data_IF_381821095739
#
_entry.id   IF_381821095739
#
_cell.length_a   1.000
_cell.length_b   1.000
_cell.length_c   1.000
_cell.angle_alpha   90.00
_cell.angle_beta   90.00
_cell.angle_gamma   90.00
#
_symmetry.space_group_name_H-M   'P 1'
#
loop_
_entity.id
_entity.type
_entity.pdbx_description
1 polymer ?
#
# COMPACT_ATOMS: atom_id res chain seq x y z
N UNK A 1 -3.05 -17.01 3.42
CA UNK A 1 -1.84 -15.59 3.40
C UNK A 1 -1.97 -15.23 2.31
N UNK A 2 -2.21 -15.43 1.05
CA UNK A 2 -2.31 -14.40 -0.04
C UNK A 2 -3.80 -13.06 0.86
N UNK A 3 -4.55 -13.57 0.74
CA UNK A 3 -5.78 -12.66 1.20
C UNK A 3 -5.41 -11.73 1.98
N UNK A 4 -4.86 -11.63 3.45
CA UNK A 4 -4.12 -10.99 4.61
C UNK A 4 -3.50 -10.25 3.61
N UNK A 5 -2.08 -10.35 2.70
CA UNK A 5 -1.25 -9.72 2.27
C UNK A 5 -2.24 -8.90 1.37
N UNK A 6 -3.45 -8.75 0.67
CA UNK A 6 -3.93 -8.28 -0.09
C UNK A 6 -4.84 -6.84 1.01
N UNK A 7 -5.39 -8.09 2.06
CA UNK A 7 -6.06 -6.86 2.55
C UNK A 7 -4.82 -5.70 3.22
N UNK A 8 -3.66 -6.59 3.87
CA UNK A 8 -2.74 -5.48 4.01
C UNK A 8 -2.80 -4.41 3.30
N UNK A 9 -2.98 -4.58 2.06
CA UNK A 9 -2.29 -3.38 0.38
C UNK A 9 -3.61 -2.68 0.59
N UNK A 10 -5.09 -3.30 0.40
CA UNK A 10 -5.92 -2.52 0.41
C UNK A 10 -6.12 -1.35 1.67
N UNK A 11 -5.74 -2.10 3.09
CA UNK A 11 -5.58 -0.80 4.10
C UNK A 11 -4.97 0.18 4.27
N UNK A 12 -3.58 0.01 2.85
CA UNK A 12 -2.75 1.13 2.81
C UNK A 12 -3.53 2.14 2.22
N UNK A 13 -3.89 0.65 1.05
CA UNK A 13 -4.50 2.31 -0.35
C UNK A 13 -5.37 3.27 0.24
N UNK A 14 -6.51 2.80 1.42
CA UNK A 14 -6.97 4.13 1.70
C UNK A 14 -6.32 5.26 2.20
N UNK A 15 -5.41 5.32 2.92
CA UNK A 15 -4.79 6.28 3.02
C UNK A 15 -3.92 7.60 2.21
N UNK A 16 -2.91 7.04 1.68
CA UNK A 16 -2.98 8.02 0.61
C UNK A 16 -4.26 8.20 -0.61
N UNK A 17 -5.50 7.78 -0.73
CA UNK A 17 -6.36 8.16 -1.55
C UNK A 17 -7.28 9.51 -0.42
N UNK A 18 -7.17 8.82 0.83
CA UNK A 18 -7.52 10.51 1.87
C UNK A 18 -6.63 11.24 1.46
N UNK A 19 -5.53 11.55 1.25
CA UNK A 19 -4.17 11.98 1.30
C UNK A 19 -4.92 13.26 -0.45
N UNK A 20 -5.08 12.50 -1.39
CA UNK A 20 -5.52 12.94 -2.52
C UNK A 20 -6.50 13.96 -2.45
N UNK A 21 -7.97 13.29 -1.85
CA UNK A 21 -9.26 14.16 -1.45
C UNK A 21 -8.54 15.22 -1.02
N UNK A 22 -7.82 15.49 0.22
CA UNK A 22 -7.42 16.56 1.45
C UNK A 22 -6.82 17.29 0.36
N UNK A 23 -6.17 17.32 -0.56
CA UNK A 23 -5.38 17.96 -1.05
C UNK A 23 -5.88 18.61 -2.45
N UNK A 24 -6.25 17.77 -3.32
CA UNK A 24 -6.74 18.06 -4.70
C UNK A 24 -8.79 18.37 -4.34
N UNK A 25 -9.57 18.23 -3.26
CA UNK A 25 -10.53 18.20 -2.92
C UNK A 25 -11.51 17.82 -3.85
N UNK A 26 -11.05 16.64 -4.85
CA UNK A 26 -11.64 16.05 -5.72
C UNK A 26 -11.45 14.14 -5.56
N UNK A 27 -12.37 13.51 -6.06
CA UNK A 27 -12.03 11.76 -6.24
C UNK A 27 -10.90 11.72 -6.39
N UNK A 28 -10.20 10.51 -5.84
CA UNK A 28 -8.89 9.95 -6.04
C UNK A 28 -8.71 9.19 -7.54
N UNK A 29 -8.01 8.97 -7.86
CA UNK A 29 -8.07 8.63 -9.00
C UNK A 29 -8.34 6.60 -9.00
N UNK A 30 -9.15 6.06 -10.06
CA UNK A 30 -9.54 4.70 -9.77
C UNK A 30 -8.30 3.56 -10.04
N UNK A 31 -7.29 3.72 -9.43
CA UNK A 31 -6.08 2.97 -9.17
C UNK A 31 -5.95 2.10 -8.50
N UNK A 32 -4.85 1.32 -8.17
CA UNK A 32 -4.62 0.40 -6.84
C UNK A 32 -2.58 0.34 -6.82
N UNK A 33 -2.61 1.15 -7.58
CA UNK A 33 -0.81 1.88 -7.25
C UNK A 33 -0.39 2.26 -6.62
N UNK A 34 -0.06 1.84 -5.28
CA UNK A 34 0.14 2.87 -4.26
C UNK A 34 1.57 4.14 -4.38
N UNK A 35 2.40 3.69 -5.26
CA UNK A 35 3.08 4.76 -5.61
C UNK A 35 2.43 6.12 -6.43
N UNK A 36 1.95 5.72 -7.37
CA UNK A 36 1.25 6.34 -8.20
C UNK A 36 -0.30 7.63 -7.18
N UNK A 37 -0.56 6.38 -6.03
CA UNK A 37 -1.70 7.33 -5.09
C UNK A 37 -0.61 8.39 -4.43
N UNK A 38 0.33 7.78 -3.89
CA UNK A 38 0.90 9.05 -3.25
C UNK A 38 1.75 10.03 -4.16
N UNK A 39 2.15 9.97 -5.37
CA UNK A 39 2.47 10.97 -5.83
C UNK A 39 1.20 11.74 -6.49
N UNK A 40 -0.17 11.48 -6.80
CA UNK A 40 -1.59 12.13 -6.74
C UNK A 40 -1.85 12.63 -5.82
N UNK A 41 -1.23 12.50 -4.46
CA UNK A 41 -1.53 13.09 -2.78
C UNK A 41 -0.29 14.06 -2.85
N UNK A 42 0.95 14.35 -3.68
CA UNK A 42 1.52 15.02 -3.00
C UNK A 42 2.47 14.90 -2.11
N UNK A 43 2.56 13.67 -1.67
CA UNK A 43 3.16 13.06 -0.40
C UNK A 43 5.03 12.83 -0.59
N UNK A 44 5.75 13.67 0.12
CA UNK A 44 6.83 14.16 0.22
C UNK A 44 7.58 12.76 0.56
N UNK A 45 7.52 11.31 0.28
CA UNK A 45 8.27 10.23 0.49
C UNK A 45 9.45 9.59 0.86
N UNK A 46 10.23 9.44 1.88
CA UNK A 46 11.65 8.72 1.68
C UNK A 46 11.54 7.48 0.86
N UNK A 47 12.71 7.05 0.26
CA UNK A 47 13.11 5.97 -0.55
C UNK A 47 12.48 4.62 0.04
N UNK A 48 12.92 5.01 1.24
CA UNK A 48 12.18 3.62 2.30
C UNK A 48 10.70 3.53 2.18
N UNK A 49 10.20 4.47 1.86
CA UNK A 49 8.64 4.25 2.21
C UNK A 49 8.00 4.61 0.43
N UNK A 50 8.84 4.96 -0.10
CA UNK A 50 8.49 4.54 -1.84
C UNK A 50 9.07 2.88 -1.82
N UNK A 51 10.20 2.28 -1.57
CA UNK A 51 10.18 0.96 -2.01
C UNK A 51 9.27 0.04 -1.25
N UNK A 52 8.66 0.71 -0.03
CA UNK A 52 7.61 -0.16 0.64
C UNK A 52 5.71 -0.19 -0.11
N UNK A 53 5.53 0.85 -0.84
CA UNK A 53 4.47 0.81 -1.63
C UNK A 53 4.83 0.51 -2.64
N UNK A 54 5.85 0.25 -3.21
CA UNK A 54 6.40 -0.58 -4.48
C UNK A 54 5.86 -2.23 -3.84
N UNK A 55 6.73 -2.59 -2.99
CA UNK A 55 6.54 -4.06 -2.42
C UNK A 55 5.07 -4.30 -2.04
N UNK A 56 4.10 -3.71 -1.92
CA UNK A 56 2.83 -4.02 -1.56
C UNK A 56 1.87 -4.02 -2.58
N UNK A 57 2.53 -3.35 -3.64
CA UNK A 57 1.85 -3.85 -5.13
C UNK A 57 1.00 -4.69 -5.81
N UNK A 58 2.18 -5.98 -5.64
CA UNK A 58 1.84 -7.10 -6.18
C UNK A 58 0.81 -7.97 -5.60
N UNK A 59 0.73 -7.37 -4.04
CA UNK A 59 -0.96 -8.26 -3.00
C UNK A 59 -1.90 -7.57 -3.53
N UNK A 60 -2.17 -6.45 -4.60
CA UNK A 60 -3.66 -6.17 -5.03
C UNK A 60 -3.97 -7.51 -5.85
N UNK A 61 -3.06 -7.52 -6.67
CA UNK A 61 -3.79 -8.38 -8.44
C UNK A 61 -3.78 -9.90 -7.49
N UNK A 62 -2.31 -10.47 -6.80
CA UNK A 62 -2.15 -12.13 -5.92
C UNK A 62 -3.09 -12.40 -5.04
N UNK A 63 -3.92 -11.56 -4.58
CA UNK A 63 -5.11 -11.56 -3.57
C UNK A 63 -6.34 -11.89 -4.18
N UNK A 64 -6.27 -11.60 -5.79
CA UNK A 64 -7.69 -11.59 -6.68
C UNK A 64 -7.72 -12.84 -7.23
N UNK A 65 -6.24 -12.82 -7.85
CA UNK A 65 -5.90 -13.86 -9.10
C UNK A 65 -5.36 -15.22 -8.06
N UNK A 66 -6.02 -16.17 -8.01
CA UNK A 66 -4.80 -17.12 -7.10
C UNK A 66 -4.16 -18.33 -8.51
N UNK A 67 -4.52 -18.08 -10.04
CA UNK A 67 -4.71 -19.09 -10.85
C UNK A 67 -2.68 -19.27 -11.40
N UNK A 68 -2.04 -18.06 -10.76
CA UNK A 68 -0.26 -18.15 -11.31
C UNK A 68 0.30 -17.74 -9.55
N UNK A 69 -0.05 -18.45 -8.35
CA UNK A 69 0.59 -18.03 -7.08
C UNK A 69 1.83 -19.15 -7.16
N UNK A 70 2.74 -18.51 -7.38
CA UNK A 70 3.89 -19.45 -6.91
C UNK A 70 4.07 -19.51 -5.29
N UNK A 71 5.46 -19.50 -4.77
CA UNK A 71 5.04 -20.11 -2.99
C UNK A 71 5.21 -18.88 -2.12
N UNK A 72 4.15 -18.48 -1.26
CA UNK A 72 3.94 -17.68 -0.47
C UNK A 72 5.39 -17.12 0.36
N UNK A 73 5.65 -15.74 0.58
CA UNK A 73 6.33 -15.39 1.05
C UNK A 73 6.85 -15.92 2.35
N UNK A 74 7.70 -16.62 2.94
CA UNK A 74 7.70 -16.57 4.24
C UNK A 74 7.62 -15.71 5.20
N UNK A 75 7.19 -16.32 6.55
CA UNK A 75 6.55 -16.00 7.50
C UNK A 75 7.22 -15.12 8.33
N UNK A 76 8.84 -14.71 8.42
CA UNK A 76 9.89 -13.87 8.57
C UNK A 76 9.37 -12.64 7.80
N UNK A 77 9.44 -12.45 6.39
CA UNK A 77 9.19 -11.81 5.58
C UNK A 77 8.12 -10.94 5.66
N UNK A 78 7.20 -11.95 6.06
CA UNK A 78 5.51 -11.44 6.42
C UNK A 78 5.61 -10.50 7.32
N UNK A 79 6.22 -10.65 8.27
CA UNK A 79 5.82 -9.95 10.09
C UNK A 79 6.82 -8.79 9.30
N UNK A 80 8.10 -8.81 8.70
CA UNK A 80 8.90 -7.71 8.53
C UNK A 80 8.17 -6.59 7.90
N UNK A 81 7.69 -7.10 6.48
CA UNK A 81 6.52 -6.53 6.11
C UNK A 81 5.30 -5.89 7.07
N UNK A 82 5.12 -6.31 7.75
CA UNK A 82 3.51 -5.61 8.10
C UNK A 82 3.84 -4.93 8.89
N UNK A 83 5.17 -4.94 9.65
CA UNK A 83 5.92 -3.87 10.71
C UNK A 83 6.16 -2.80 10.04
N UNK A 84 6.86 -2.66 8.52
CA UNK A 84 6.83 -1.46 7.78
C UNK A 84 5.48 -1.00 7.19
N UNK A 85 4.62 -1.96 6.80
CA UNK A 85 3.38 -0.81 6.52
C UNK A 85 2.31 -0.20 7.52
N UNK A 86 2.64 -1.16 8.93
CA UNK A 86 2.11 -0.48 10.41
C UNK A 86 2.81 0.97 10.88
N UNK A 87 4.39 1.17 10.32
CA UNK A 87 5.17 2.17 10.82
C UNK A 87 4.49 3.47 9.53
N UNK A 88 4.30 3.08 8.30
CA UNK A 88 3.57 3.84 7.37
C UNK A 88 2.28 3.91 7.39
N UNK A 89 1.22 3.51 7.93
CA UNK A 89 0.03 3.60 7.87
C UNK A 89 0.28 5.22 8.93
N UNK A 90 0.70 4.30 10.11
CA UNK A 90 0.78 5.51 11.33
C UNK A 90 1.36 6.50 10.57
N UNK A 91 2.25 6.74 9.96
CA UNK A 91 3.25 8.24 9.47
C UNK A 91 2.15 8.76 8.76
N UNK A 92 1.49 8.04 7.28
CA UNK A 92 0.15 8.78 6.61
C UNK A 92 -0.48 9.33 7.50
N UNK A 93 -1.57 8.59 8.76
CA UNK A 93 -2.36 8.92 9.88
C UNK A 93 -2.21 10.43 10.56
N UNK A 94 -0.69 10.10 10.81
CA UNK A 94 -0.42 11.70 11.38
C UNK A 94 -0.57 13.08 10.42
N UNK A 95 -0.59 12.91 9.26
CA UNK A 95 -0.54 13.70 8.44
C UNK A 95 -2.05 14.45 7.63
N UNK A 96 -2.61 13.26 8.09
CA UNK A 96 -4.06 13.33 7.43
C UNK A 96 -4.79 14.61 8.48
#
# INVERSE_FOLDING_TARGET
MWLGLFALHLAIEKAPKAHVIKETKDVPPFIHNLPKLAEAANLDLSERQKNLLADLNPYNIRGRYQEELGSPPPMSEVKALMKRAKEMFEWLMKRL
#
